data_IF_848400983754
#
_entry.id   IF_848400983754
#
_cell.length_a   1.000
_cell.length_b   1.000
_cell.length_c   1.000
_cell.angle_alpha   90.00
_cell.angle_beta   90.00
_cell.angle_gamma   90.00
#
_symmetry.space_group_name_H-M   'P 1'
#
loop_
_entity.id
_entity.type
_entity.pdbx_description
1 polymer ?
#
# COMPACT_ATOMS: atom_id res chain seq x y z
N UNK A 1 -23.79 7.11 -0.18
CA UNK A 1 -22.10 6.98 -0.76
C UNK A 1 -21.78 8.51 -0.38
N UNK A 2 -22.00 9.14 0.67
CA UNK A 2 -20.78 10.86 0.85
C UNK A 2 -19.92 9.84 1.42
N UNK A 3 -19.98 9.18 2.47
CA UNK A 3 -18.58 8.96 3.91
C UNK A 3 -17.46 8.05 2.95
N UNK A 4 -17.27 7.67 1.96
CA UNK A 4 -16.19 7.22 1.39
C UNK A 4 -15.08 8.20 0.47
N UNK A 5 -16.46 9.33 -0.07
CA UNK A 5 -15.37 10.61 -0.74
C UNK A 5 -14.45 11.52 0.70
N UNK A 6 -14.83 11.46 1.75
CA UNK A 6 -14.45 11.74 2.76
C UNK A 6 -13.21 11.11 3.10
N UNK A 7 -13.24 9.65 3.40
CA UNK A 7 -12.23 8.70 3.82
C UNK A 7 -11.20 9.03 2.90
N UNK A 8 -11.25 9.40 1.56
CA UNK A 8 -9.65 9.25 0.76
C UNK A 8 -9.48 10.38 0.81
N UNK A 9 -9.73 11.51 1.03
CA UNK A 9 -9.37 12.89 1.12
C UNK A 9 -8.75 13.12 2.32
N UNK A 10 -8.65 11.93 3.76
CA UNK A 10 -7.84 12.03 4.80
C UNK A 10 -6.67 11.34 4.52
N UNK A 11 -5.55 11.97 4.14
CA UNK A 11 -4.17 11.90 3.69
C UNK A 11 -3.48 10.59 4.77
N UNK A 12 -4.18 10.15 6.14
CA UNK A 12 -3.67 9.09 7.14
C UNK A 12 -4.60 7.79 5.95
N UNK A 13 -5.85 8.23 5.78
CA UNK A 13 -5.94 6.95 4.98
C UNK A 13 -5.33 6.21 4.18
N UNK A 14 -5.01 6.90 3.20
CA UNK A 14 -4.26 7.30 1.77
C UNK A 14 -3.13 6.75 1.75
N UNK A 15 -2.44 6.84 2.49
CA UNK A 15 -0.71 6.40 3.60
C UNK A 15 -0.76 5.35 4.31
N UNK A 16 -2.04 5.40 5.24
CA UNK A 16 -1.89 4.01 6.66
C UNK A 16 -2.62 2.81 5.75
N UNK A 17 -3.42 3.05 5.07
CA UNK A 17 -3.74 1.74 4.41
C UNK A 17 -2.49 0.79 3.67
N UNK A 18 -1.95 1.32 2.49
CA UNK A 18 -0.75 0.88 1.89
C UNK A 18 0.37 0.56 2.62
N UNK A 19 0.41 1.86 3.77
CA UNK A 19 1.90 1.41 4.95
C UNK A 19 1.85 0.48 5.30
N UNK A 20 0.18 0.07 5.85
CA UNK A 20 0.32 -0.94 6.58
C UNK A 20 0.60 -2.60 5.97
N UNK A 21 -0.15 -2.27 4.45
CA UNK A 21 0.29 -3.91 3.66
C UNK A 21 1.87 -3.91 3.32
N UNK A 22 2.52 -2.70 3.11
CA UNK A 22 4.01 -2.71 3.17
C UNK A 22 4.76 -3.42 4.11
N UNK A 23 4.24 -2.99 5.39
CA UNK A 23 4.88 -3.05 6.09
C UNK A 23 4.68 -4.59 7.27
N UNK A 24 3.77 -4.99 6.41
CA UNK A 24 3.51 -6.91 6.49
C UNK A 24 4.33 -7.55 5.49
N UNK A 25 4.01 -7.29 4.22
CA UNK A 25 5.27 -7.90 3.16
C UNK A 25 6.47 -7.66 3.84
N UNK A 26 7.11 -6.86 4.12
CA UNK A 26 8.45 -6.41 4.62
C UNK A 26 8.46 -7.09 6.14
N UNK A 27 7.58 -7.39 6.82
CA UNK A 27 7.83 -8.24 8.00
C UNK A 27 7.67 -9.56 7.86
N UNK A 28 6.77 -10.33 6.46
CA UNK A 28 6.72 -11.58 5.72
C UNK A 28 8.38 -12.05 5.39
N UNK A 29 9.07 -10.63 4.11
CA UNK A 29 9.80 -10.49 3.75
C UNK A 29 11.40 -11.32 4.32
N UNK A 30 11.03 -10.74 5.47
CA UNK A 30 12.01 -11.10 6.49
C UNK A 30 12.33 -11.91 7.44
N UNK A 31 11.22 -12.31 7.93
CA UNK A 31 10.78 -13.32 8.82
C UNK A 31 10.24 -15.07 8.39
N UNK A 32 9.73 -15.12 7.35
CA UNK A 32 9.41 -16.26 6.64
C UNK A 32 10.04 -16.20 5.50
N UNK A 33 10.69 -15.59 4.49
CA UNK A 33 11.04 -15.53 3.46
C UNK A 33 12.39 -15.76 3.53
N UNK A 34 13.05 -17.45 3.10
CA UNK A 34 14.76 -17.49 3.36
C UNK A 34 15.12 -17.05 2.38
N UNK A 35 14.47 -17.65 0.85
CA UNK A 35 14.86 -17.30 -0.44
C UNK A 35 15.14 -15.57 -0.53
N UNK A 36 16.37 -15.46 -0.87
CA UNK A 36 17.20 -13.90 -1.37
C UNK A 36 16.32 -13.26 -2.41
N UNK A 37 15.94 -14.40 -3.52
CA UNK A 37 14.78 -13.70 -5.04
C UNK A 37 13.85 -13.47 -4.58
N UNK A 38 12.79 -14.54 -4.23
CA UNK A 38 11.52 -14.10 -3.20
C UNK A 38 11.49 -13.09 -2.58
N UNK A 39 12.30 -12.67 -1.79
CA UNK A 39 12.35 -11.53 -0.29
C UNK A 39 12.36 -10.16 -1.88
N UNK A 40 13.27 -10.28 -2.22
CA UNK A 40 13.59 -9.23 -3.32
C UNK A 40 12.39 -9.17 -3.78
N UNK A 41 11.52 -10.16 -4.63
CA UNK A 41 10.53 -9.80 -5.20
C UNK A 41 9.35 -9.43 -4.67
N UNK A 42 9.49 -9.85 -2.79
CA UNK A 42 8.12 -9.29 -2.43
C UNK A 42 8.71 -8.12 -1.69
N UNK A 43 10.32 -7.36 -1.52
CA UNK A 43 10.06 -5.83 -1.43
C UNK A 43 9.82 -5.31 -2.74
N UNK A 44 10.18 -5.60 -3.83
CA UNK A 44 9.74 -4.69 -4.93
C UNK A 44 8.31 -4.36 -5.13
N UNK A 45 7.50 -5.57 -4.96
CA UNK A 45 5.45 -5.42 -4.85
C UNK A 45 5.45 -4.56 -3.76
N UNK A 46 6.04 -4.93 -2.67
CA UNK A 46 5.79 -3.95 -1.05
C UNK A 46 5.94 -2.41 -1.90
N UNK A 47 7.15 -1.78 -2.45
CA UNK A 47 7.26 -0.55 -3.23
C UNK A 47 6.42 0.04 -3.90
N UNK A 48 6.09 -0.98 -4.86
CA UNK A 48 4.86 -0.43 -6.00
C UNK A 48 3.53 -0.57 -5.60
N UNK A 49 3.04 -1.76 -4.42
CA UNK A 49 1.98 -1.34 -3.65
C UNK A 49 1.85 0.37 -2.91
N UNK A 50 3.33 0.79 -2.40
CA UNK A 50 2.98 1.77 -1.16
C UNK A 50 3.25 3.14 -2.40
N UNK A 51 3.64 3.16 -3.42
CA UNK A 51 3.39 4.33 -4.41
C UNK A 51 2.57 4.32 -4.97
N UNK A 52 2.04 3.16 -5.66
CA UNK A 52 0.71 3.32 -6.70
C UNK A 52 -0.33 3.40 -6.08
N UNK A 53 -0.46 2.58 -5.37
CA UNK A 53 -2.63 2.85 -4.16
C UNK A 53 -2.62 4.38 -3.51
N UNK A 54 -1.58 4.90 -3.07
CA UNK A 54 -2.10 6.26 -2.68
C UNK A 54 -2.13 6.93 -3.96
N UNK A 55 -1.58 6.48 -5.35
CA UNK A 55 -1.94 7.10 -6.43
C UNK A 55 -3.60 7.02 -7.07
N UNK A 56 -3.68 5.93 -7.14
CA UNK A 56 -4.88 5.48 -7.39
C UNK A 56 -5.95 5.80 -6.20
N UNK A 57 -5.86 6.09 -5.30
CA UNK A 57 -6.96 6.90 -4.39
C UNK A 57 -7.21 8.13 -4.50
N UNK A 58 -5.95 8.51 -4.90
CA UNK A 58 -6.32 9.98 -5.45
C UNK A 58 -6.57 10.66 -6.90
N UNK A 59 -6.85 9.44 -7.43
CA UNK A 59 -7.26 9.55 -9.17
C UNK A 59 -9.24 9.27 -8.84
N UNK A 60 -9.05 8.34 -7.99
CA UNK A 60 -10.78 8.26 -7.46
C UNK A 60 -11.54 9.33 -6.47
N UNK A 61 -10.47 9.85 -5.89
CA UNK A 61 -11.23 10.96 -5.13
C UNK A 61 -10.96 12.25 -5.89
N UNK A 62 -11.05 11.99 -6.68
CA UNK A 62 -11.11 13.17 -8.04
C UNK A 62 -12.41 12.92 -8.74
N UNK A 63 -12.53 11.75 -9.34
CA UNK A 63 -13.20 11.87 -10.05
C UNK A 63 -14.87 10.90 -9.20
N UNK A 64 -14.73 11.05 -7.91
CA UNK A 64 -15.76 10.69 -6.85
C UNK A 64 -16.39 11.76 -6.12
#
# INVERSE_FOLDING_TARGET
>A
MAQSANLFRNPLFRWGVPGMTTAVIVAIAFLVVEDQTVRLAMLAVGAVDLLVTPQILKRAARNA
#
